data_IF_613063863514
#
_entry.id   IF_613063863514
#
_cell.length_a   1.000
_cell.length_b   1.000
_cell.length_c   1.000
_cell.angle_alpha   90.00
_cell.angle_beta   90.00
_cell.angle_gamma   90.00
#
_symmetry.space_group_name_H-M   'P 1'
#
loop_
_entity.id
_entity.type
_entity.pdbx_description
1 polymer ?
#
# COMPACT_ATOMS: atom_id res chain seq x y z
N UNK A 1 3.47 -6.87 -69.52
CA UNK A 1 3.35 -7.41 -68.17
C UNK A 1 3.81 -6.99 -67.15
N UNK A 2 3.43 -6.62 -66.43
CA UNK A 2 4.14 -6.41 -64.79
C UNK A 2 3.06 -6.58 -63.82
N UNK A 3 3.55 -7.55 -62.63
CA UNK A 3 2.83 -7.92 -61.90
C UNK A 3 2.80 -6.66 -60.69
N UNK A 4 1.50 -6.59 -59.91
CA UNK A 4 1.40 -5.24 -58.61
C UNK A 4 1.76 -6.37 -57.67
N UNK A 5 3.15 -5.92 -56.95
CA UNK A 5 3.30 -6.37 -55.57
C UNK A 5 2.23 -5.60 -54.74
N UNK A 6 1.27 -6.24 -54.17
CA UNK A 6 0.62 -6.12 -53.25
C UNK A 6 1.49 -5.68 -51.97
N UNK A 7 1.67 -4.86 -51.33
CA UNK A 7 2.34 -4.58 -49.80
C UNK A 7 0.84 -4.64 -48.93
N UNK A 8 0.94 -5.61 -48.18
CA UNK A 8 -0.05 -5.78 -46.65
C UNK A 8 0.88 -4.45 -45.98
N UNK A 9 0.04 -3.43 -45.32
CA UNK A 9 0.57 -3.24 -44.35
C UNK A 9 -0.29 -3.98 -43.26
N UNK A 10 0.74 -4.86 -41.97
CA UNK A 10 0.18 -4.90 -41.03
C UNK A 10 0.02 -4.05 -40.07
N UNK A 11 -1.44 -3.68 -39.67
CA UNK A 11 -1.77 -2.79 -39.01
C UNK A 11 -1.79 -3.59 -37.94
N UNK A 12 -0.62 -3.48 -36.77
CA UNK A 12 -0.50 -4.13 -35.46
C UNK A 12 -1.61 -3.24 -34.68
N UNK A 13 -2.24 -3.59 -34.34
CA UNK A 13 -2.83 -3.01 -32.97
C UNK A 13 -2.42 -3.03 -32.40
N UNK A 14 -2.12 -2.17 -31.64
CA UNK A 14 -1.35 -2.21 -30.21
C UNK A 14 -3.08 -1.93 -29.24
N UNK A 15 -3.59 -3.17 -28.45
CA UNK A 15 -4.21 -2.88 -28.08
C UNK A 15 -3.83 -2.24 -26.94
N UNK A 16 -4.18 -0.73 -26.47
CA UNK A 16 -4.53 -0.27 -24.90
C UNK A 16 -4.89 -1.02 -24.27
N UNK A 17 -3.95 -1.85 -23.19
CA UNK A 17 -4.56 -2.60 -22.04
C UNK A 17 -5.30 -0.96 -21.17
N UNK A 18 -6.30 -1.17 -20.51
CA UNK A 18 -6.69 -0.46 -19.48
C UNK A 18 -5.46 -0.41 -18.23
N UNK A 19 -4.99 0.41 -17.95
CA UNK A 19 -4.22 1.08 -17.37
C UNK A 19 -4.81 1.07 -15.67
N UNK A 20 -4.84 0.96 -14.60
CA UNK A 20 -5.22 1.80 -13.00
C UNK A 20 -4.51 2.71 -13.02
N UNK A 21 -5.06 3.91 -12.64
CA UNK A 21 -5.16 5.45 -12.82
C UNK A 21 -4.68 5.26 -14.91
N UNK A 22 -5.95 5.65 -15.48
CA UNK A 22 -6.04 5.55 -16.88
C UNK A 22 -4.68 6.07 -17.29
N UNK A 23 -4.40 5.90 -18.55
CA UNK A 23 -2.51 6.25 -18.92
C UNK A 23 -1.93 6.74 -17.80
N UNK A 24 -1.67 5.81 -16.81
CA UNK A 24 -0.74 5.88 -15.47
C UNK A 24 0.87 5.42 -15.65
N UNK A 25 2.13 5.77 -14.40
CA UNK A 25 2.92 4.85 -14.91
C UNK A 25 2.68 3.67 -13.49
N UNK A 26 3.26 2.64 -14.30
CA UNK A 26 3.52 1.02 -12.99
C UNK A 26 4.48 2.19 -12.20
N UNK A 27 3.72 0.90 -10.88
CA UNK A 27 4.84 1.32 -9.70
C UNK A 27 4.91 -0.32 -9.31
N UNK A 28 5.99 -0.53 -8.47
CA UNK A 28 6.90 -1.36 -8.17
C UNK A 28 5.57 -2.01 -6.75
N UNK A 29 4.60 -2.37 -6.63
CA UNK A 29 3.69 -2.96 -5.55
C UNK A 29 4.45 -4.01 -4.14
N UNK A 30 5.53 -4.27 -4.59
CA UNK A 30 6.05 -4.96 -3.84
C UNK A 30 7.41 -4.32 -3.10
N UNK A 31 7.38 -3.51 -3.59
CA UNK A 31 8.50 -2.33 -2.91
C UNK A 31 7.76 -0.84 -2.15
N UNK A 32 6.16 -0.93 -3.00
CA UNK A 32 5.26 -0.15 -2.21
C UNK A 32 4.07 -0.86 -1.67
N UNK A 33 4.44 -2.32 -0.37
CA UNK A 33 4.18 -3.18 -0.22
C UNK A 33 3.16 -2.31 1.29
N UNK A 34 2.95 -0.92 1.17
CA UNK A 34 2.00 -1.04 2.20
C UNK A 34 0.77 -0.17 1.97
N UNK A 35 0.97 -0.15 0.07
CA UNK A 35 -0.60 0.06 -0.63
C UNK A 35 -1.09 -1.02 -0.42
N UNK A 36 -2.68 -1.09 -0.32
CA UNK A 36 -3.50 -3.11 -0.46
C UNK A 36 -4.56 -2.07 -0.97
N UNK A 37 -5.27 -3.36 -1.44
CA UNK A 37 -6.10 -3.25 -1.97
C UNK A 37 -7.47 -3.90 -1.23
N UNK A 38 -8.41 -3.05 -1.24
CA UNK A 38 -9.77 -3.60 -0.61
C UNK A 38 -10.92 -4.17 -1.65
N UNK A 39 -11.44 -5.42 -1.19
CA UNK A 39 -11.94 -6.07 -1.96
C UNK A 39 -13.17 -6.90 -1.45
N UNK A 40 -14.41 -6.98 -1.80
CA UNK A 40 -15.29 -7.68 -1.81
C UNK A 40 -14.95 -9.54 -1.91
N UNK A 41 -15.47 -10.58 -0.93
CA UNK A 41 -15.65 -11.44 -1.03
C UNK A 41 -16.91 -12.21 -2.32
N UNK A 42 -18.05 -11.08 -2.40
CA UNK A 42 -19.10 -11.58 -2.62
C UNK A 42 -19.55 -10.48 -4.12
N UNK A 43 -18.70 -9.81 -4.30
CA UNK A 43 -19.52 -8.73 -5.41
C UNK A 43 -18.12 -8.17 -6.19
N UNK A 44 -18.25 -7.70 -7.39
CA UNK A 44 -17.30 -7.61 -7.62
C UNK A 44 -16.52 -5.81 -7.61
N UNK A 45 -16.22 -5.34 -6.20
CA UNK A 45 -16.26 -4.28 -5.67
C UNK A 45 -15.01 -4.08 -5.70
N UNK A 46 -13.93 -2.89 -5.65
CA UNK A 46 -12.35 -2.94 -4.76
C UNK A 46 -12.04 -1.05 -4.93
N UNK A 47 -11.10 -1.02 -4.07
CA UNK A 47 -11.30 0.17 -3.37
C UNK A 47 -9.39 -0.12 -3.06
N UNK A 48 -8.67 1.24 -3.16
CA UNK A 48 -7.35 1.23 -2.47
C UNK A 48 -7.39 1.57 -1.03
N UNK A 49 -6.26 1.56 -0.53
CA UNK A 49 -6.06 1.78 1.22
C UNK A 49 -4.58 1.69 1.39
N UNK A 50 -3.99 1.91 2.17
CA UNK A 50 -2.62 2.46 2.83
C UNK A 50 -2.61 1.90 4.01
N UNK A 51 -1.83 0.91 4.27
CA UNK A 51 -1.56 0.42 5.84
C UNK A 51 -0.83 1.06 6.60
N UNK A 52 -1.16 1.37 7.81
CA UNK A 52 -0.89 2.13 8.92
C UNK A 52 -0.88 1.54 10.16
N UNK A 53 0.14 1.93 11.40
CA UNK A 53 0.38 1.61 12.54
C UNK A 53 0.51 -0.10 12.58
N UNK A 54 1.06 -1.28 11.77
CA UNK A 54 0.90 -2.35 11.81
C UNK A 54 -0.24 -3.30 11.08
N UNK A 55 -1.32 -2.52 12.04
CA UNK A 55 -2.89 -3.72 11.63
C UNK A 55 -3.99 -2.38 11.12
N UNK A 56 -3.37 -1.71 11.08
CA UNK A 56 -4.59 -0.82 10.90
C UNK A 56 -4.97 -0.32 9.09
N UNK A 57 -5.67 0.28 8.35
CA UNK A 57 -5.64 0.46 7.07
C UNK A 57 -6.80 1.40 7.21
N UNK A 58 -5.78 2.71 6.45
CA UNK A 58 -6.56 4.38 5.82
C UNK A 58 -7.27 3.95 4.29
N UNK A 59 -8.34 4.35 4.57
CA UNK A 59 -8.82 4.46 3.10
C UNK A 59 -10.40 5.65 3.08
N UNK A 60 -11.17 5.83 2.14
CA UNK A 60 -12.48 6.62 2.43
C UNK A 60 -13.24 5.90 2.96
N UNK A 61 -14.20 6.77 3.66
CA UNK A 61 -15.36 6.04 4.41
C UNK A 61 -16.47 5.85 3.09
N UNK A 62 -16.60 6.18 2.02
CA UNK A 62 -17.61 5.50 0.79
C UNK A 62 -17.03 4.38 0.89
N UNK A 63 -15.84 3.67 0.55
CA UNK A 63 -15.14 2.14 0.15
C UNK A 63 -16.19 1.32 1.41
N UNK A 64 -16.63 1.91 2.29
CA UNK A 64 -16.83 0.84 3.29
C UNK A 64 -18.39 0.80 3.93
N UNK A 65 -18.74 2.13 2.98
CA UNK A 65 -20.61 1.92 3.21
C UNK A 65 -21.25 0.96 1.87
N UNK A 66 -22.08 0.46 2.56
CA UNK A 66 -22.79 -0.75 1.85
C UNK A 66 -21.87 -1.22 0.79
N UNK A 67 -20.75 -1.71 0.38
CA UNK A 67 -19.94 -1.59 -0.23
C UNK A 67 -19.69 -3.32 -0.14
N UNK A 68 -19.59 -3.76 1.14
CA UNK A 68 -18.95 -5.07 0.87
C UNK A 68 -17.85 -5.94 1.02
N UNK A 69 -16.83 -4.52 1.15
CA UNK A 69 -15.85 -4.84 0.92
C UNK A 69 -14.93 -5.59 2.45
N UNK A 70 -14.95 -6.78 2.53
CA UNK A 70 -14.22 -7.61 3.29
C UNK A 70 -12.70 -8.12 3.34
N UNK A 71 -12.02 -7.83 2.44
CA UNK A 71 -10.58 -8.63 2.50
C UNK A 71 -9.71 -7.16 2.15
N UNK A 72 -8.52 -7.51 2.53
CA UNK A 72 -6.99 -6.66 2.80
C UNK A 72 -6.15 -7.69 1.55
N UNK A 73 -5.80 -7.05 0.58
CA UNK A 73 -5.11 -7.78 -0.43
C UNK A 73 -3.92 -7.25 -0.52
N UNK A 74 -2.85 -7.99 -0.19
CA UNK A 74 -1.43 -7.67 0.05
C UNK A 74 -0.76 -7.85 -1.19
N UNK A 75 0.53 -6.66 -0.90
CA UNK A 75 1.66 -7.05 -2.19
C UNK A 75 1.87 -8.56 -2.38
N UNK A 76 2.33 -9.52 -1.69
CA UNK A 76 2.35 -11.05 -1.24
C UNK A 76 1.37 -11.85 -1.85
N UNK A 77 0.04 -10.52 -2.65
CA UNK A 77 -0.98 -12.06 -2.75
C UNK A 77 -1.74 -12.68 -1.52
N UNK A 78 -1.85 -11.85 -0.88
CA UNK A 78 -2.15 -12.41 1.08
C UNK A 78 -4.05 -12.10 0.67
N UNK A 79 -5.47 -12.77 0.73
CA UNK A 79 -6.23 -12.53 1.53
C UNK A 79 -6.64 -11.96 3.17
N UNK A 80 -6.72 -10.76 3.64
CA UNK A 80 -6.29 -10.85 5.12
C UNK A 80 -8.11 -10.20 5.26
N UNK A 81 -9.02 -11.36 5.58
CA UNK A 81 -10.25 -11.08 6.28
C UNK A 81 -10.64 -9.97 7.27
N UNK A 82 -11.33 -8.78 6.92
CA UNK A 82 -11.77 -8.04 7.85
C UNK A 82 -13.14 -7.87 8.31
N UNK A 83 -13.92 -7.67 10.03
CA UNK A 83 -14.71 -6.99 10.15
C UNK A 83 -15.03 -5.78 10.59
N UNK A 84 -14.09 -5.20 11.29
CA UNK A 84 -14.30 -3.98 12.02
C UNK A 84 -13.67 -3.09 11.29
N UNK A 85 -14.47 -2.51 10.77
CA UNK A 85 -14.03 -0.59 10.70
C UNK A 85 -14.98 -0.08 10.71
N UNK A 86 -14.32 1.27 11.08
CA UNK A 86 -15.21 2.50 11.26
C UNK A 86 -14.76 3.57 10.40
N UNK A 87 -15.95 4.47 9.81
CA UNK A 87 -16.37 5.34 8.78
C UNK A 87 -16.43 6.94 9.40
N UNK A 88 -15.35 7.94 9.32
CA UNK A 88 -15.56 9.38 10.19
C UNK A 88 -17.32 9.38 10.74
N UNK A 89 -17.50 10.00 11.94
CA UNK A 89 -18.66 10.45 12.42
C UNK A 89 -19.36 11.58 11.48
N UNK A 90 -18.87 11.82 10.75
CA UNK A 90 -19.48 13.00 9.96
C UNK A 90 -19.68 12.53 8.30
N UNK A 91 -18.97 11.50 7.83
CA UNK A 91 -19.28 11.06 6.64
C UNK A 91 -20.73 11.23 6.33
N UNK A 92 -21.41 11.04 5.17
CA UNK A 92 -22.62 10.90 5.18
C UNK A 92 -22.54 10.78 3.75
N UNK A 93 -23.42 9.85 3.10
CA UNK A 93 -23.28 8.85 1.90
C UNK A 93 -24.42 10.27 0.86
N UNK A 94 -24.02 11.01 0.39
CA UNK A 94 -25.26 11.79 -0.16
C UNK A 94 -24.65 12.47 -2.01
N UNK A 95 -23.61 11.62 -2.62
CA UNK A 95 -23.15 12.04 -3.22
C UNK A 95 -22.34 12.92 -3.24
N UNK A 96 -22.09 14.14 -2.87
CA UNK A 96 -21.55 15.47 -2.13
C UNK A 96 -20.37 15.55 -1.56
N UNK A 97 -19.90 16.52 -1.90
CA UNK A 97 -18.13 16.77 -1.33
C UNK A 97 -18.50 17.95 0.15
N UNK A 98 -19.08 17.50 1.09
CA UNK A 98 -20.01 18.01 2.11
C UNK A 98 -19.27 17.37 3.24
N UNK A 99 -18.58 16.18 3.18
CA UNK A 99 -18.31 15.28 4.07
C UNK A 99 -16.85 14.59 4.31
N UNK A 100 -16.70 14.61 5.85
CA UNK A 100 -14.83 14.00 6.12
C UNK A 100 -14.97 12.62 5.28
N UNK A 101 -15.06 12.43 4.13
CA UNK A 101 -14.64 10.67 3.72
C UNK A 101 -13.77 10.06 4.32
N UNK A 102 -13.13 9.84 5.06
CA UNK A 102 -12.41 8.98 5.31
C UNK A 102 -12.76 7.86 6.46
N UNK A 103 -12.38 6.40 6.25
CA UNK A 103 -12.34 5.25 6.65
C UNK A 103 -11.29 4.35 7.59
N UNK A 104 -11.99 3.48 8.53
CA UNK A 104 -10.65 2.81 9.08
C UNK A 104 -10.45 1.78 9.48
N UNK A 105 -9.96 0.75 8.94
CA UNK A 105 -10.34 -0.73 8.89
C UNK A 105 -9.20 -1.37 10.26
N UNK A 106 -9.48 -2.31 10.73
CA UNK A 106 -9.08 -2.47 11.65
C UNK A 106 -8.59 -4.02 11.79
N UNK A 107 -7.62 -4.46 11.26
CA UNK A 107 -7.15 -6.26 11.40
C UNK A 107 -7.39 -6.80 12.48
N UNK A 108 -7.43 -7.96 12.55
CA UNK A 108 -6.63 -8.90 13.94
C UNK A 108 -5.39 -9.16 14.48
N UNK A 109 -4.58 -9.19 13.34
CA UNK A 109 -3.09 -9.46 13.24
C UNK A 109 -2.29 -8.08 12.80
N UNK A 110 -1.51 -7.82 13.24
CA UNK A 110 -0.60 -6.90 12.48
C UNK A 110 0.02 -7.72 10.76
N UNK A 111 0.53 -6.84 10.06
CA UNK A 111 0.55 -7.63 8.83
C UNK A 111 2.12 -7.20 8.65
N UNK A 112 2.72 -7.48 7.80
CA UNK A 112 4.18 -7.82 7.56
C UNK A 112 4.32 -6.47 6.35
N UNK A 113 5.06 -5.19 6.70
CA UNK A 113 5.61 -4.40 5.27
C UNK A 113 6.57 -4.20 5.28
N UNK A 114 7.37 -3.19 4.83
CA UNK A 114 8.67 -2.40 4.85
C UNK A 114 8.53 -1.10 4.39
N UNK A 115 7.38 -0.91 3.06
CA UNK A 115 7.33 0.42 2.56
C UNK A 115 6.64 1.39 3.80
N UNK A 116 7.04 2.59 4.22
CA UNK A 116 6.13 3.33 5.16
C UNK A 116 6.37 4.95 4.24
N UNK A 117 4.89 5.77 3.98
CA UNK A 117 4.61 7.08 3.98
C UNK A 117 4.35 7.35 5.34
N UNK A 118 4.39 8.63 6.15
CA UNK A 118 4.29 8.92 6.87
C UNK A 118 3.19 10.06 6.92
N UNK A 119 2.42 10.60 7.81
CA UNK A 119 0.77 11.68 7.59
C UNK A 119 1.10 12.62 7.89
N UNK A 120 1.28 13.64 7.02
CA UNK A 120 1.52 14.83 7.30
C UNK A 120 0.31 15.96 7.43
N UNK A 121 0.51 16.77 8.62
CA UNK A 121 -0.39 17.73 9.23
C UNK A 121 -0.55 19.22 8.71
N UNK A 122 1.20 19.39 7.94
CA UNK A 122 1.30 20.74 7.58
C UNK A 122 0.48 21.53 6.77
N UNK A 123 0.51 22.57 6.83
CA UNK A 123 -0.52 23.34 5.58
C UNK A 123 -0.24 22.84 4.05
N UNK A 124 -1.07 22.90 2.97
CA UNK A 124 -1.01 22.64 1.46
C UNK A 124 -0.60 23.51 1.02
N UNK A 125 0.19 23.38 -0.04
CA UNK A 125 0.88 24.23 -1.07
C UNK A 125 0.84 24.71 -2.01
N UNK A 126 -0.32 25.62 -2.78
CA UNK A 126 -0.38 25.74 -4.11
C UNK A 126 0.30 25.17 -5.37
N UNK A 127 0.30 24.94 -6.37
CA UNK A 127 1.25 23.94 -7.12
C UNK A 127 2.39 23.06 -6.61
N UNK A 128 2.52 22.47 -5.41
CA UNK A 128 2.89 21.30 -5.11
C UNK A 128 2.52 19.80 -5.92
N UNK A 129 3.59 19.95 -5.93
CA UNK A 129 3.31 18.11 -6.54
C UNK A 129 2.96 16.95 -6.05
N UNK A 130 1.73 16.19 -6.35
CA UNK A 130 1.66 14.81 -5.48
C UNK A 130 1.02 13.48 -6.95
N UNK A 131 1.72 12.98 -5.53
CA UNK A 131 1.39 11.18 -6.85
C UNK A 131 0.09 10.32 -6.24
N UNK A 132 -0.50 9.68 -6.76
CA UNK A 132 -1.91 9.00 -6.27
C UNK A 132 -0.92 7.60 -7.11
N UNK A 133 -1.13 6.56 -6.32
CA UNK A 133 -1.03 5.61 -6.57
C UNK A 133 -2.42 4.03 -6.50
N UNK A 134 -2.89 4.06 -7.63
CA UNK A 134 -4.33 3.23 -7.33
C UNK A 134 -3.91 1.78 -7.72
N UNK A 135 -5.19 1.40 -7.19
CA UNK A 135 -6.07 -0.27 -8.18
C UNK A 135 -6.65 -0.10 -9.20
N UNK A 136 -7.43 1.41 -9.36
CA UNK A 136 -8.40 1.04 -9.79
C UNK A 136 -8.62 0.99 -11.61
N UNK A 137 -9.17 0.31 -12.30
CA UNK A 137 -9.14 -0.28 -13.81
C UNK A 137 -8.00 -1.05 -13.55
N UNK A 138 -7.25 -1.41 -13.09
CA UNK A 138 -6.24 -2.66 -12.96
C UNK A 138 -6.34 -3.37 -11.72
N UNK A 139 -6.60 -4.30 -11.22
CA UNK A 139 -7.28 -4.77 -10.18
C UNK A 139 -5.36 -5.66 -9.63
N UNK A 140 -4.89 -5.91 -10.99
CA UNK A 140 -3.23 -6.92 -10.38
C UNK A 140 -2.28 -5.47 -10.08
N UNK A 141 -2.45 -4.76 -10.75
CA UNK A 141 -1.03 -3.69 -10.80
C UNK A 141 -1.60 -2.21 -9.92
N UNK A 142 -0.40 -2.08 -9.10
CA UNK A 142 -0.45 -0.87 -8.56
C UNK A 142 0.27 0.58 -10.00
N UNK A 143 -0.27 1.37 -9.97
CA UNK A 143 0.12 2.57 -11.43
C UNK A 143 -0.55 4.18 -10.44
N UNK A 144 0.37 4.74 -11.03
CA UNK A 144 0.37 6.28 -10.18
C UNK A 144 0.33 7.07 -11.62
N UNK A 145 -0.60 8.15 -10.69
CA UNK A 145 -0.97 9.91 -11.54
C UNK A 145 0.02 10.82 -11.01
N UNK A 146 0.94 11.83 -11.30
CA UNK A 146 1.05 12.87 -10.99
C UNK A 146 0.21 13.84 -11.21
N UNK A 147 -0.06 14.48 -10.16
CA UNK A 147 -0.98 16.05 -10.15
C UNK A 147 -0.38 17.42 -9.16
N UNK A 148 -0.79 17.94 -8.95
CA UNK A 148 -0.47 19.41 -8.24
C UNK A 148 -1.49 19.91 -7.48
N UNK A 149 -1.13 20.26 -5.99
CA UNK A 149 -2.12 20.57 -5.54
C UNK A 149 -3.07 21.79 -5.66
N UNK A 150 -4.23 22.24 -5.75
CA UNK A 150 -4.80 23.42 -6.67
C UNK A 150 -5.24 24.17 -5.65
N UNK A 151 -6.24 23.70 -4.20
CA UNK A 151 -6.58 24.26 -3.81
C UNK A 151 -7.76 23.97 -2.74
N UNK A 152 -8.05 24.41 -1.42
CA UNK A 152 -9.01 23.97 -0.45
C UNK A 152 -10.11 24.27 -0.78
N UNK A 153 -11.40 23.73 -1.06
CA UNK A 153 -12.69 24.09 -0.67
C UNK A 153 -13.11 25.53 0.20
N UNK A 154 -13.58 25.95 -0.64
CA UNK A 154 -13.96 27.51 0.45
C UNK A 154 -14.83 27.04 1.59
N UNK A 155 -15.73 26.75 2.25
CA UNK A 155 -17.02 26.25 2.31
C UNK A 155 -16.19 24.88 3.61
N UNK A 156 -15.40 23.99 3.15
CA UNK A 156 -15.04 22.69 3.97
C UNK A 156 -13.76 22.59 3.62
N UNK A 157 -12.39 22.92 4.64
CA UNK A 157 -11.31 22.69 4.60
C UNK A 157 -10.89 21.05 4.91
N UNK A 158 -11.76 20.42 5.02
CA UNK A 158 -11.35 19.00 4.64
C UNK A 158 -11.14 18.64 3.73
N UNK A 159 -12.05 19.34 2.40
CA UNK A 159 -12.01 19.09 1.27
C UNK A 159 -10.52 19.70 0.17
N UNK A 160 -9.55 18.94 -0.09
CA UNK A 160 -8.72 19.42 -1.33
C UNK A 160 -9.11 19.09 -2.23
N UNK A 161 -8.70 20.13 -3.49
CA UNK A 161 -8.55 19.53 -5.03
C UNK A 161 -7.17 19.68 -5.67
N UNK A 162 -7.16 19.12 -6.68
CA UNK A 162 -5.65 18.71 -7.06
C UNK A 162 -5.94 18.79 -8.84
N UNK A 163 -5.65 19.41 -9.82
CA UNK A 163 -5.32 18.99 -11.18
C UNK A 163 -3.97 18.40 -11.74
N UNK A 164 -4.39 17.74 -12.25
CA UNK A 164 -3.83 16.64 -13.44
C UNK A 164 -2.95 17.38 -14.13
N UNK A 165 -1.88 16.34 -14.46
CA UNK A 165 -0.46 16.95 -15.10
C UNK A 165 -0.54 16.78 -16.55
N UNK A 166 -1.03 15.63 -16.47
CA UNK A 166 -1.43 14.77 -17.95
C UNK A 166 -3.01 15.08 -17.73
N UNK A 167 -4.06 15.49 -18.98
CA UNK A 167 -5.33 15.00 -19.18
C UNK A 167 -5.80 13.72 -19.01
N UNK A 168 -4.93 12.72 -19.93
CA UNK A 168 -5.72 11.68 -20.39
C UNK A 168 -4.61 10.56 -19.25
N UNK A 169 -4.12 11.07 -18.04
CA UNK A 169 -3.15 10.23 -17.11
C UNK A 169 -4.07 10.85 -15.78
N UNK A 170 -5.17 9.95 -15.29
CA UNK A 170 -6.04 10.18 -14.09
C UNK A 170 -6.07 9.23 -13.32
N UNK A 171 -7.35 9.47 -11.99
CA UNK A 171 -7.37 7.90 -11.99
C UNK A 171 -9.18 7.94 -12.32
N UNK A 172 -9.40 6.94 -11.71
CA UNK A 172 -10.68 5.15 -12.05
C UNK A 172 -11.73 4.96 -10.72
N UNK A 173 -12.15 4.54 -11.54
CA UNK A 173 -13.09 3.57 -10.45
C UNK A 173 -12.06 2.61 -9.48
N UNK A 174 -12.24 2.52 -8.50
CA UNK A 174 -11.15 1.42 -7.77
C UNK A 174 -10.09 2.08 -7.20
N UNK A 175 -9.38 3.23 -7.19
CA UNK A 175 -8.48 4.35 -6.61
C UNK A 175 -9.11 4.91 -5.61
N UNK A 176 -10.48 5.05 -5.15
CA UNK A 176 -10.74 5.74 -4.11
C UNK A 176 -10.60 4.85 -3.02
N UNK A 177 -9.73 5.59 -2.16
CA UNK A 177 -9.11 5.20 -0.66
C UNK A 177 -7.40 5.37 -0.41
N UNK A 178 -6.89 5.84 -1.75
CA UNK A 178 -5.60 5.81 -2.17
C UNK A 178 -4.77 6.80 -1.69
N UNK A 179 -3.50 7.06 -0.83
CA UNK A 179 -3.02 8.13 -0.52
C UNK A 179 -2.41 9.34 -1.58
N UNK A 180 -2.75 10.38 -1.31
CA UNK A 180 -2.04 11.60 -2.09
C UNK A 180 -0.96 11.69 -1.46
N UNK A 181 0.32 11.39 -2.00
CA UNK A 181 1.85 11.33 -2.25
C UNK A 181 2.24 13.11 -2.30
N UNK A 182 2.79 13.40 -1.25
CA UNK A 182 3.79 14.55 -1.93
C UNK A 182 5.13 14.62 -1.85
N UNK A 183 5.72 16.05 -2.32
CA UNK A 183 7.19 15.51 -2.64
C UNK A 183 8.04 15.27 -2.03
N UNK A 184 7.45 15.10 0.03
CA UNK A 184 8.35 14.69 0.93
C UNK A 184 8.05 13.03 1.24
N UNK A 185 7.54 12.36 0.06
CA UNK A 185 6.92 11.16 0.36
C UNK A 185 5.98 10.52 1.32
N UNK A 186 4.69 11.91 1.68
CA UNK A 186 4.22 11.90 3.19
C UNK A 186 2.96 11.95 2.53
N UNK A 187 1.94 11.16 3.13
CA UNK A 187 0.49 11.32 3.14
C UNK A 187 -0.03 12.29 3.24
N UNK A 188 -0.70 13.60 2.30
CA UNK A 188 -1.25 14.50 3.12
C UNK A 188 -2.34 14.42 2.89
N UNK A 189 -3.23 13.26 2.16
CA UNK A 189 -4.68 13.00 1.71
C UNK A 189 -5.37 11.78 1.34
N UNK A 190 -6.63 11.65 1.25
CA UNK A 190 -7.10 10.43 1.32
C UNK A 190 -7.70 10.71 -0.11
N UNK A 191 -7.87 9.85 -1.09
CA UNK A 191 -9.02 10.11 -2.52
C UNK A 191 -9.84 9.96 -2.11
N UNK A 192 -10.57 10.92 -2.89
CA UNK A 192 -12.25 10.34 -2.80
C UNK A 192 -12.66 9.91 -3.95
N UNK A 193 -12.40 11.15 -5.11
CA UNK A 193 -12.70 11.10 -6.70
C UNK A 193 -12.09 11.89 -7.54
N UNK A 194 -12.70 11.88 -8.76
CA UNK A 194 -12.33 12.67 -9.60
C UNK A 194 -13.81 13.11 -10.59
N UNK A 195 -13.93 14.18 -11.63
CA UNK A 195 -14.71 14.99 -12.49
C UNK A 195 -14.37 15.79 -13.34
N UNK A 196 -14.96 15.26 -14.78
CA UNK A 196 -14.30 15.89 -16.01
C UNK A 196 -15.64 17.17 -16.16
N UNK A 197 -15.15 17.98 -16.14
CA UNK A 197 -15.51 19.28 -16.79
C UNK A 197 -15.66 19.80 -18.24
N UNK A 198 -16.77 19.58 -19.11
CA UNK A 198 -16.85 20.22 -20.37
C UNK A 198 -16.57 21.95 -20.02
N UNK A 199 -15.50 22.61 -21.00
CA UNK A 199 -15.79 23.63 -21.43
C UNK A 199 -15.57 24.00 -22.53
N UNK A 200 -15.79 25.45 -23.17
CA UNK A 200 -16.45 25.78 -24.51
C UNK A 200 -15.27 27.03 -24.41
N UNK A 201 -14.17 27.10 -25.63
CA UNK A 201 -13.28 27.96 -25.89
C UNK A 201 -14.44 29.48 -26.74
N UNK A 202 -14.01 30.76 -27.11
CA UNK A 202 -14.78 31.96 -27.70
C UNK A 202 -14.77 31.24 -29.12
N UNK A 203 -14.06 30.75 -29.22
CA UNK A 203 -13.78 29.88 -30.82
C UNK A 203 -15.16 28.75 -31.36
N UNK A 204 -15.41 28.33 -29.96
CA UNK A 204 -16.50 27.28 -30.46
C UNK A 204 -16.09 25.90 -30.34
N UNK A 205 -14.84 25.58 -29.53
CA UNK A 205 -13.71 24.04 -29.81
C UNK A 205 -14.02 23.75 -28.38
N UNK A 206 -14.86 22.60 -28.02
CA UNK A 206 -14.46 21.91 -26.75
C UNK A 206 -13.33 21.83 -26.24
N UNK A 207 -13.41 21.62 -25.00
CA UNK A 207 -12.06 21.63 -24.01
C UNK A 207 -12.77 20.50 -22.98
N UNK A 208 -11.27 19.86 -22.22
CA UNK A 208 -11.52 19.27 -20.80
C UNK A 208 -11.13 19.40 -19.76
N UNK A 209 -11.65 19.61 -18.77
CA UNK A 209 -10.63 19.67 -17.49
C UNK A 209 -10.80 19.02 -16.31
N UNK A 210 -9.90 17.97 -15.74
CA UNK A 210 -10.35 16.97 -14.61
C UNK A 210 -9.52 17.88 -13.57
N UNK A 211 -10.76 17.87 -12.30
CA UNK A 211 -10.85 17.80 -10.84
C UNK A 211 -10.75 16.62 -10.02
N UNK A 212 -9.87 16.65 -9.34
CA UNK A 212 -9.62 15.72 -8.04
C UNK A 212 -9.65 15.83 -7.31
N UNK A 213 -10.26 14.93 -6.52
CA UNK A 213 -10.40 15.80 -4.85
C UNK A 213 -10.20 14.70 -4.05
N UNK A 214 -9.99 14.92 -2.45
CA UNK A 214 -9.49 14.46 -1.62
C UNK A 214 -10.09 14.88 -0.14
N UNK A 215 -9.83 13.78 0.81
CA UNK A 215 -10.09 14.39 2.47
C UNK A 215 -8.82 14.35 2.29
N UNK A 216 -8.06 15.70 3.37
CA UNK A 216 -7.18 16.03 4.34
C UNK A 216 -6.69 15.47 5.44
N UNK A 217 -5.98 15.12 5.57
CA UNK A 217 -5.40 13.96 6.43
C UNK A 217 -5.08 15.28 7.82
N UNK A 218 -4.86 16.99 7.81
CA UNK A 218 -4.62 17.67 8.99
C UNK A 218 -6.12 18.02 9.42
N UNK A 219 -7.34 17.61 8.46
CA UNK A 219 -8.35 18.61 9.04
C UNK A 219 -8.78 17.02 10.08
N UNK A 220 -8.48 15.89 9.73
CA UNK A 220 -9.27 14.90 10.21
C UNK A 220 -8.32 13.63 10.97
N UNK A 221 -6.85 15.07 11.75
CA UNK A 221 -5.80 14.36 12.79
C UNK A 221 -7.02 13.68 13.79
N UNK A 222 -7.55 14.23 14.08
CA UNK A 222 -8.33 13.42 15.62
C UNK A 222 -9.01 12.39 15.67
N UNK A 223 -9.89 12.13 14.26
CA UNK A 223 -10.52 10.50 14.07
C UNK A 223 -9.15 9.94 13.86
N UNK A 224 -8.05 10.28 12.90
CA UNK A 224 -6.89 8.76 13.27
C UNK A 224 -6.00 8.84 14.47
N UNK A 225 -6.08 10.11 15.48
CA UNK A 225 -5.65 9.87 16.82
C UNK A 225 -6.36 9.06 17.34
N UNK A 226 -7.50 9.29 17.34
CA UNK A 226 -8.73 8.52 18.61
C UNK A 226 -9.17 7.43 17.86
N UNK A 227 -8.59 7.11 17.41
CA UNK A 227 -8.62 5.33 16.18
C UNK A 227 -7.82 4.29 16.61
N UNK A 228 -6.64 5.17 16.23
CA UNK A 228 -5.27 4.65 16.06
C UNK A 228 -4.19 4.32 17.57
N UNK A 229 -4.52 5.46 18.23
CA UNK A 229 -3.79 5.31 19.24
C UNK A 229 -2.47 4.64 19.59
N UNK A 230 -1.72 4.93 18.42
CA UNK A 230 -0.44 3.80 18.26
C UNK A 230 0.89 4.56 17.64
N UNK A 231 1.92 3.87 17.57
CA UNK A 231 2.71 4.09 16.75
C UNK A 231 2.79 3.88 15.32
N UNK A 232 3.01 4.75 14.05
CA UNK A 232 3.01 4.22 12.76
C UNK A 232 4.75 4.10 12.23
N UNK A 233 5.21 2.90 11.70
CA UNK A 233 6.15 2.74 11.61
C UNK A 233 6.26 1.27 10.50
N UNK A 234 7.25 0.75 10.01
CA UNK A 234 7.37 -0.35 8.77
C UNK A 234 7.27 -1.17 10.32
N UNK A 235 6.73 -2.94 10.09
CA UNK A 235 6.65 -4.01 10.63
C UNK A 235 7.97 -4.76 10.59
N UNK A 236 8.25 -4.18 9.02
CA UNK A 236 9.76 -5.01 8.63
C UNK A 236 10.98 -4.08 8.61
N UNK A 237 12.26 -4.95 8.76
CA UNK A 237 13.17 -3.73 8.64
C UNK A 237 14.37 -4.50 7.99
N UNK A 238 15.47 -4.11 7.14
CA UNK A 238 16.78 -4.74 6.95
C UNK A 238 18.02 -4.24 7.53
N UNK A 239 18.96 -4.71 8.26
CA UNK A 239 20.04 -3.98 9.07
C UNK A 239 21.01 -4.84 8.76
N UNK A 240 22.29 -3.59 8.32
CA UNK A 240 24.04 -4.38 7.88
C UNK A 240 24.56 -3.93 8.55
N UNK A 241 25.01 -3.46 9.65
CA UNK A 241 25.45 -2.44 10.48
C UNK A 241 24.34 -1.14 11.24
N UNK A 242 25.28 -0.10 11.12
CA UNK A 242 24.15 0.96 12.12
C UNK A 242 23.35 1.35 10.80
N UNK A 243 21.75 1.02 11.01
CA UNK A 243 20.87 1.67 10.96
C UNK A 243 19.97 2.64 11.02
N UNK A 244 19.28 3.42 11.10
CA UNK A 244 18.11 4.02 11.39
C UNK A 244 17.02 4.43 10.68
N UNK A 245 15.70 3.51 11.93
CA UNK A 245 14.10 3.54 11.79
C UNK A 245 13.72 4.53 12.04
N UNK A 246 12.69 5.12 11.19
CA UNK A 246 11.50 6.20 11.14
C UNK A 246 10.48 6.01 12.25
N UNK A 247 10.03 6.20 13.03
CA UNK A 247 8.60 5.89 13.17
C UNK A 247 7.96 7.40 13.42
N UNK A 248 6.35 7.17 13.70
CA UNK A 248 5.89 8.14 13.95
C UNK A 248 4.32 8.12 15.09
N UNK A 249 3.98 8.72 16.06
CA UNK A 249 3.91 8.88 16.67
C UNK A 249 2.02 9.23 16.00
N UNK A 250 1.01 8.49 16.21
CA UNK A 250 -0.41 8.27 16.31
C UNK A 250 -1.38 8.45 17.34
N UNK A 251 -0.63 8.34 18.48
CA UNK A 251 -0.90 8.53 19.70
C UNK A 251 -2.49 10.00 19.67
N UNK A 252 -2.83 9.57 20.99
CA UNK A 252 -3.84 10.73 20.90
C UNK A 252 -3.52 12.38 22.05
N UNK A 253 -1.82 11.53 22.52
CA UNK A 253 -1.37 12.52 23.23
C UNK A 253 0.10 12.56 23.43
N UNK A 254 1.10 13.22 23.77
CA UNK A 254 2.33 12.84 23.57
C UNK A 254 2.80 11.65 24.40
N UNK A 255 4.05 10.71 24.63
CA UNK A 255 4.12 10.18 24.95
C UNK A 255 5.65 10.22 25.02
N UNK A 256 6.44 8.96 25.74
CA UNK A 256 7.73 8.94 26.19
C UNK A 256 8.13 7.57 25.54
N UNK A 257 9.46 7.54 25.21
CA UNK A 257 10.10 5.97 24.26
C UNK A 257 10.06 5.12 25.77
N UNK A 258 9.35 3.86 25.00
CA UNK A 258 9.51 2.60 26.02
C UNK A 258 10.04 1.42 25.22
N UNK A 259 11.30 1.77 24.16
CA UNK A 259 11.12 0.92 23.04
C UNK A 259 12.62 -0.15 23.75
N UNK A 260 12.75 -1.26 22.84
CA UNK A 260 13.51 -2.74 23.35
C UNK A 260 14.07 -3.11 22.71
N UNK A 261 15.15 -4.16 22.49
CA UNK A 261 15.43 -4.70 21.76
C UNK A 261 15.36 -5.99 21.98
N UNK A 262 15.01 -7.52 21.34
CA UNK A 262 15.61 -8.39 21.42
C UNK A 262 16.21 -9.30 20.51
N UNK A 263 17.06 -10.06 20.94
CA UNK A 263 17.75 -11.05 19.54
C UNK A 263 19.14 -10.57 19.04
N UNK A 264 19.80 -10.45 17.98
CA UNK A 264 21.23 -10.18 17.79
C UNK A 264 21.05 -9.01 17.08
N UNK A 265 20.49 -8.10 17.68
CA UNK A 265 20.66 -6.51 17.44
C UNK A 265 21.03 -5.48 18.82
N UNK A 266 21.19 -4.77 18.51
CA UNK A 266 21.35 -3.50 19.55
C UNK A 266 21.13 -2.14 19.10
N UNK A 267 20.71 -1.46 20.13
CA UNK A 267 20.01 -0.26 20.43
C UNK A 267 20.73 0.93 20.65
N UNK A 268 20.83 2.00 20.18
CA UNK A 268 22.02 2.91 20.29
C UNK A 268 21.11 4.34 20.91
N UNK A 269 20.94 4.20 22.37
CA UNK A 269 20.20 5.23 22.68
C UNK A 269 20.34 6.32 22.51
N UNK A 270 21.89 7.30 22.32
CA UNK A 270 22.52 8.27 22.80
C UNK A 270 22.36 8.73 20.67
N UNK A 271 22.08 7.95 19.99
CA UNK A 271 21.32 8.23 18.63
C UNK A 271 20.35 8.51 18.17
N UNK A 272 19.56 8.13 19.02
CA UNK A 272 17.96 7.73 18.86
C UNK A 272 17.35 8.84 19.17
N UNK A 273 16.71 9.52 18.24
CA UNK A 273 15.45 10.51 18.62
C UNK A 273 14.56 10.48 19.88
N UNK A 274 13.67 9.33 19.32
CA UNK A 274 12.76 8.56 20.28
C UNK A 274 13.33 8.54 21.87
N UNK A 275 14.67 8.47 21.67
CA UNK A 275 14.89 7.94 23.59
C UNK A 275 15.35 9.27 23.88
N UNK A 276 15.96 9.97 22.98
CA UNK A 276 16.75 11.34 24.16
C UNK A 276 15.53 11.95 23.92
N UNK A 277 14.33 12.46 22.70
CA UNK A 277 13.39 13.60 23.41
C UNK A 277 12.80 13.13 24.50
N UNK A 278 12.50 14.27 25.40
CA UNK A 278 11.73 14.04 26.59
C UNK A 278 10.29 13.92 26.02
N UNK A 279 9.36 14.45 25.22
CA UNK A 279 7.93 13.97 24.97
C UNK A 279 8.15 13.94 23.07
N UNK A 280 7.65 12.87 23.06
CA UNK A 280 6.96 12.73 21.65
C UNK A 280 5.46 13.09 21.35
N UNK A 281 5.00 13.87 20.50
CA UNK A 281 3.48 14.72 20.34
C UNK A 281 3.11 13.39 19.11
N UNK A 282 1.70 13.73 19.33
CA UNK A 282 1.14 13.50 17.95
C UNK A 282 1.92 13.97 17.01
N UNK A 283 1.79 13.16 15.90
CA UNK A 283 2.23 13.41 14.64
C UNK A 283 4.07 13.83 14.30
N UNK A 284 4.36 13.63 15.54
CA UNK A 284 5.75 13.72 15.74
C UNK A 284 6.85 12.67 14.84
N UNK A 285 7.66 13.19 14.08
CA UNK A 285 8.84 11.66 13.59
C UNK A 285 9.74 11.61 14.35
N UNK A 286 9.86 10.25 14.95
CA UNK A 286 11.29 10.20 15.46
C UNK A 286 12.45 8.86 15.04
N UNK A 287 13.80 8.78 15.34
CA UNK A 287 13.96 7.79 15.07
C UNK A 287 14.82 6.67 16.07
N UNK A 288 15.05 5.60 15.78
CA UNK A 288 15.87 4.37 16.30
C UNK A 288 17.51 4.34 15.08
N UNK A 289 18.24 4.61 16.43
CA UNK A 289 19.01 4.05 15.86
C UNK A 289 19.85 2.46 16.73
N UNK A 290 19.66 1.51 15.51
CA UNK A 290 20.11 0.54 15.73
C UNK A 290 21.48 -0.33 14.96
N UNK A 291 21.80 -1.48 15.62
CA UNK A 291 23.19 -1.68 14.98
C UNK A 291 22.57 -3.53 15.02
N UNK A 292 23.28 -3.61 13.58
CA UNK A 292 23.19 -5.34 13.71
C UNK A 292 24.05 -5.98 12.60
N UNK A 293 23.72 -7.48 12.34
CA UNK A 293 24.75 -7.96 11.09
C UNK A 293 23.58 -8.57 9.93
N UNK A 294 23.64 -8.46 8.94
CA UNK A 294 22.70 -8.87 7.97
C UNK A 294 23.03 -10.21 8.19
N UNK A 295 21.41 -10.68 7.69
CA UNK A 295 20.82 -11.84 7.76
C UNK A 295 20.64 -12.59 9.65
N UNK A 296 21.28 -11.81 10.75
CA UNK A 296 20.89 -12.04 12.10
C UNK A 296 19.53 -11.66 12.54
N UNK A 297 18.28 -12.44 12.66
CA UNK A 297 17.55 -11.96 13.38
C UNK A 297 17.36 -11.10 14.25
N UNK A 298 16.34 -10.42 14.46
CA UNK A 298 15.96 -9.27 15.87
C UNK A 298 14.64 -8.87 16.19
N UNK A 299 14.43 -7.78 16.85
CA UNK A 299 13.11 -7.62 16.99
C UNK A 299 13.11 -5.92 18.08
N UNK A 300 12.91 -5.34 17.57
CA UNK A 300 12.92 -3.70 17.78
C UNK A 300 11.38 -3.29 17.97
N UNK A 301 11.26 -3.63 20.06
CA UNK A 301 9.30 -3.62 20.29
C UNK A 301 9.53 -1.93 20.55
N UNK A 302 8.37 -1.26 20.22
CA UNK A 302 8.15 0.22 20.40
C UNK A 302 7.20 0.02 21.52
N UNK A 303 6.36 -1.04 21.87
CA UNK A 303 5.34 -1.10 23.31
C UNK A 303 5.17 -2.72 22.82
N UNK A 304 4.83 -3.16 23.85
CA UNK A 304 4.48 -4.34 24.25
C UNK A 304 3.82 -5.53 22.93
N UNK A 305 2.70 -4.84 22.76
CA UNK A 305 2.28 -4.83 20.98
C UNK A 305 2.41 -4.42 19.61
N UNK A 306 3.69 -4.01 19.93
CA UNK A 306 4.16 -3.45 18.14
C UNK A 306 5.57 -3.06 17.70
N UNK A 307 5.91 -4.25 17.14
CA UNK A 307 7.58 -4.76 17.12
C UNK A 307 7.66 -4.73 15.39
N UNK A 308 9.23 -4.42 15.30
CA UNK A 308 9.82 -4.39 14.00
C UNK A 308 10.57 -5.62 14.09
N UNK A 309 9.96 -6.26 12.94
CA UNK A 309 10.84 -7.52 12.52
C UNK A 309 12.38 -7.29 11.45
N UNK A 310 13.66 -7.35 12.03
CA UNK A 310 14.92 -7.30 12.15
C UNK A 310 15.28 -8.46 11.17
N UNK A 311 15.81 -8.26 9.80
CA UNK A 311 16.11 -9.54 8.83
C UNK A 311 15.41 -10.40 8.63
N UNK A 312 13.98 -10.28 8.70
CA UNK A 312 12.91 -11.68 9.16
C UNK A 312 13.18 -12.20 7.68
N UNK A 313 13.27 -13.76 7.78
CA UNK A 313 13.33 -14.45 6.44
C UNK A 313 12.50 -14.43 5.52
N UNK A 314 12.62 -13.94 4.36
CA UNK A 314 11.67 -13.47 3.19
C UNK A 314 10.90 -15.64 3.26
N UNK A 315 9.49 -15.48 3.09
CA UNK A 315 9.08 -17.24 2.59
C UNK A 315 8.81 -16.98 1.81
N UNK A 316 9.93 -18.02 0.89
CA UNK A 316 9.98 -18.15 -0.59
C UNK A 316 8.66 -19.27 -0.95
N UNK A 317 7.29 -18.42 -1.07
CA UNK A 317 6.55 -18.66 -1.98
C UNK A 317 6.46 -19.26 -3.14
N UNK A 318 7.27 -20.37 -3.82
CA UNK A 318 7.96 -21.16 -4.80
C UNK A 318 6.58 -21.29 -5.73
N UNK A 319 7.09 -20.53 -6.50
CA UNK A 319 5.87 -20.55 -7.69
C UNK A 319 6.37 -21.29 -8.56
N UNK A 320 5.96 -22.68 -8.16
CA UNK A 320 5.99 -24.22 -9.20
C UNK A 320 5.00 -24.39 -9.48
N UNK A 321 4.68 -24.10 -10.79
CA UNK A 321 3.61 -24.46 -11.34
C UNK A 321 3.64 -26.20 -11.17
N UNK A 322 2.50 -26.83 -9.99
CA UNK A 322 1.91 -27.98 -10.26
C UNK A 322 0.93 -28.43 -10.88
N UNK A 323 1.00 -28.85 -12.17
CA UNK A 323 -0.20 -29.57 -12.85
C UNK A 323 0.12 -30.86 -12.10
N UNK A 324 -1.23 -31.60 -11.40
CA UNK A 324 -1.38 -32.83 -11.06
C UNK A 324 -0.89 -33.98 -12.02
N UNK A 325 -0.54 -34.84 -11.23
CA UNK A 325 0.00 -36.18 -10.96
C UNK A 325 -0.13 -37.12 -9.87
N UNK A 326 -0.76 -38.39 -9.55
CA UNK A 326 -0.83 -38.99 -8.98
C UNK A 326 0.58 -39.81 -9.54
N UNK A 327 1.70 -40.32 -8.35
CA UNK A 327 2.67 -41.10 -8.82
C UNK A 327 3.85 -41.25 -7.29
N UNK A 328 2.93 -41.92 -6.84
CA UNK A 328 4.03 -42.78 -5.63
C UNK A 328 4.92 -43.62 -5.98
N UNK A 329 6.18 -43.38 -5.71
CA UNK A 329 7.42 -44.63 -5.62
C UNK A 329 9.00 -44.07 -4.98
N UNK A 330 8.88 -44.71 -3.97
CA UNK A 330 10.39 -45.72 -3.60
C UNK A 330 11.27 -44.66 -3.56
N UNK A 331 11.57 -44.78 -1.98
CA UNK A 331 13.21 -44.31 -1.88
C UNK A 331 14.47 -44.71 -1.71
N UNK A 332 15.50 -44.40 -2.02
CA UNK A 332 17.09 -44.76 -2.51
C UNK A 332 16.97 -46.08 -2.33
N UNK A 333 16.60 -46.94 -0.55
CA UNK A 333 16.57 -47.99 0.00
C UNK A 333 16.25 -49.04 -0.91
N UNK A 334 15.14 -48.94 -1.99
CA UNK A 334 14.36 -49.89 -2.48
C UNK A 334 15.70 -51.09 -3.88
N UNK A 335 16.43 -49.91 -4.29
CA UNK A 335 17.67 -50.24 -5.17
C UNK A 335 18.76 -51.39 -5.25
N UNK A 336 18.97 -51.22 -3.52
CA UNK A 336 19.97 -52.10 -3.09
C UNK A 336 19.11 -53.93 -2.68
N UNK A 337 18.02 -53.87 -2.33
CA UNK A 337 17.30 -54.90 -2.64
C UNK A 337 17.16 -55.98 -3.83
N UNK A 338 17.25 -55.77 -4.80
CA UNK A 338 17.07 -56.10 -6.15
C UNK A 338 19.01 -56.75 -7.00
N UNK A 339 19.97 -56.17 -6.00
CA UNK A 339 20.81 -56.44 -6.80
C UNK A 339 21.33 -57.70 -5.82
N UNK A 340 20.85 -58.07 -4.93
CA UNK A 340 20.78 -59.01 -4.14
C UNK A 340 20.61 -60.26 -4.72
N UNK A 341 18.94 -60.49 -4.79
CA UNK A 341 18.57 -61.85 -5.65
C UNK A 341 18.78 -61.78 -7.18
N UNK A 342 19.67 -61.04 -7.65
CA UNK A 342 19.92 -61.72 -9.29
C UNK A 342 21.39 -61.84 -9.02
N UNK A 343 22.27 -62.42 -7.87
CA UNK A 343 23.61 -63.21 -7.83
C UNK A 343 23.22 -64.65 -7.64
N UNK A 344 22.04 -65.16 -6.90
CA UNK A 344 21.32 -66.20 -6.53
C UNK A 344 21.01 -67.38 -7.14
N UNK A 345 20.80 -67.03 -8.84
CA UNK A 345 20.03 -67.72 -9.45
C UNK A 345 20.97 -68.14 -10.48
N UNK A 346 22.29 -67.83 -10.68
CA UNK A 346 23.25 -68.31 -11.35
C UNK A 346 24.39 -69.68 -10.55
N UNK A 347 23.62 -70.29 -9.83
CA UNK A 347 24.79 -71.75 -9.36
C UNK A 347 23.52 -73.07 -8.91
N UNK A 348 23.04 -73.39 -9.76
CA UNK A 348 22.82 -75.31 -9.67
C UNK A 348 22.64 -75.78 -11.30
N UNK A 349 22.54 -76.78 -11.18
CA UNK A 349 22.77 -77.69 -12.76
C UNK A 349 21.42 -78.07 -12.96
#
# INVERSE_FOLDING_TARGET
MKHPVLSLWSLTLLSSSAWAVDNGTPVDWTAQDNAVRLESSVYNGNCTATLVAGRYVLTAAHCLDGNGLDNVITASGDAVSFSQFLMHPNFVENGGFSDEDVGLVTLDTPLDYSAIQFLNIDDRVEDESISIAGFGGTIETLNAVDLTFSHYNNNYHFALYADVVVEESHTTGGDSGAAWINQTNDIMAIHKGSDTTVHWDPDGNEYFTRETYGTDVQAVQGFITENIDAWHYPTLAEVNGRTTITVQSLHQSGITDTAYVQGNITLIPESSTCVTQALINPFDKCTYVIEGSSGEEGQLYLSDSEVIHINKPKVDNGGGSSSGSSGGSLGFFSLLGLAVFGRLRKRQI
#
